data_IF_943040235833
#
_entry.id   IF_943040235833
#
_cell.length_a   1.000
_cell.length_b   1.000
_cell.length_c   1.000
_cell.angle_alpha   90.00
_cell.angle_beta   90.00
_cell.angle_gamma   90.00
#
_symmetry.space_group_name_H-M   'P 1'
#
loop_
_entity.id
_entity.type
_entity.pdbx_description
1 polymer ?
#
# COMPACT_ATOMS: atom_id res chain seq x y z
N UNK A 1 20.23 -27.48 13.66
CA UNK A 1 19.14 -27.44 14.66
C UNK A 1 17.58 -26.93 13.97
N UNK A 2 16.65 -27.82 14.09
CA UNK A 2 15.38 -27.56 13.61
C UNK A 2 14.78 -25.97 13.72
N UNK A 3 14.48 -25.25 12.80
CA UNK A 3 13.65 -24.33 12.49
C UNK A 3 12.11 -24.31 13.50
N UNK A 4 12.28 -24.49 14.52
CA UNK A 4 10.98 -24.40 15.56
C UNK A 4 11.10 -23.16 16.33
N UNK A 5 10.48 -22.51 16.99
CA UNK A 5 10.17 -21.30 17.26
C UNK A 5 10.37 -20.13 17.15
N UNK A 6 9.95 -19.46 15.66
CA UNK A 6 9.82 -18.13 15.32
C UNK A 6 8.22 -16.73 15.45
N UNK A 7 7.55 -17.57 16.18
CA UNK A 7 6.61 -16.66 16.84
C UNK A 7 6.69 -16.12 17.94
N UNK A 8 8.05 -15.80 17.75
CA UNK A 8 8.15 -15.35 19.53
C UNK A 8 7.07 -14.37 19.58
N UNK A 9 6.82 -14.34 21.24
CA UNK A 9 5.40 -13.05 22.02
C UNK A 9 5.75 -12.13 21.25
N UNK A 10 7.65 -11.95 21.69
CA UNK A 10 7.92 -10.36 21.58
C UNK A 10 7.43 -9.32 20.34
N UNK A 11 6.98 -10.18 18.79
CA UNK A 11 7.08 -9.89 18.01
C UNK A 11 5.33 -9.60 16.95
N UNK A 12 4.90 -8.29 18.19
CA UNK A 12 3.38 -7.77 17.79
C UNK A 12 3.49 -7.61 16.05
N UNK A 13 2.14 -8.40 15.63
CA UNK A 13 1.47 -8.33 13.90
C UNK A 13 2.12 -6.95 13.83
N UNK A 14 1.76 -5.83 14.44
CA UNK A 14 1.74 -4.16 14.11
C UNK A 14 3.58 -3.57 13.47
N UNK A 15 3.85 -4.66 14.03
CA UNK A 15 5.32 -4.13 13.82
C UNK A 15 6.40 -5.01 12.90
N UNK A 16 5.78 -6.15 12.50
CA UNK A 16 6.22 -6.90 11.01
C UNK A 16 5.81 -6.13 10.07
N UNK A 17 4.78 -5.25 9.41
CA UNK A 17 3.84 -4.96 8.72
C UNK A 17 3.31 -3.91 8.63
N UNK A 18 3.29 -2.60 8.99
CA UNK A 18 2.71 -1.42 9.49
C UNK A 18 1.76 -0.98 8.49
N UNK A 19 2.04 -1.23 7.18
CA UNK A 19 1.19 -0.83 5.58
C UNK A 19 0.31 -2.19 5.75
N UNK A 20 0.11 -3.18 6.61
CA UNK A 20 -1.24 -4.00 6.32
C UNK A 20 -2.27 -3.65 8.08
N UNK A 21 -1.34 -3.32 8.80
CA UNK A 21 -2.68 -2.56 10.10
C UNK A 21 -3.04 -1.47 9.15
N UNK A 22 -2.30 -0.40 8.54
CA UNK A 22 -3.31 0.74 7.68
C UNK A 22 -4.25 -0.15 6.48
N UNK A 23 -3.72 -1.06 6.02
CA UNK A 23 -5.34 -1.03 4.72
C UNK A 23 -6.37 -1.84 5.64
N UNK A 24 -6.28 -2.84 6.71
CA UNK A 24 -7.29 -3.11 7.39
C UNK A 24 -8.39 -2.02 8.01
N UNK A 25 -7.52 -0.98 9.07
CA UNK A 25 -8.34 -0.74 9.56
C UNK A 25 -8.63 0.89 9.25
N UNK A 26 -7.93 1.31 8.15
CA UNK A 26 -7.81 2.45 7.84
C UNK A 26 -9.05 2.70 6.04
N UNK A 27 -8.54 1.28 5.18
CA UNK A 27 -9.38 1.59 3.64
C UNK A 27 -10.74 0.78 4.04
N UNK A 28 -11.63 1.80 3.65
CA UNK A 28 -12.89 0.79 3.44
C UNK A 28 -13.46 1.14 1.73
N UNK A 29 -14.28 -0.09 1.26
CA UNK A 29 -15.24 0.23 0.03
C UNK A 29 -14.94 1.99 -0.49
N UNK A 30 -14.92 2.12 -1.57
CA UNK A 30 -14.93 3.35 -2.32
C UNK A 30 -13.81 4.36 -2.15
N UNK A 31 -12.83 3.97 -1.06
CA UNK A 31 -11.78 4.95 -1.08
C UNK A 31 -11.17 4.85 -1.97
N UNK A 32 -10.75 5.83 -2.58
CA UNK A 32 -9.76 6.26 -3.96
C UNK A 32 -8.34 6.49 -3.42
N UNK A 33 -7.86 5.64 -4.91
CA UNK A 33 -6.20 5.17 -4.41
C UNK A 33 -5.33 5.74 -5.58
N UNK A 34 -4.22 5.98 -5.89
CA UNK A 34 -3.31 6.57 -6.72
C UNK A 34 -2.70 4.85 -6.79
N UNK A 35 -2.78 5.33 -8.03
CA UNK A 35 -1.91 4.04 -8.52
C UNK A 35 0.11 4.83 -9.09
N UNK A 36 0.79 4.25 -8.29
CA UNK A 36 2.04 4.43 -8.14
C UNK A 36 2.94 3.54 -9.38
N UNK A 37 3.97 4.01 -10.01
CA UNK A 37 4.88 3.14 -11.51
C UNK A 37 5.93 2.86 -10.19
N UNK A 38 6.26 2.32 -9.25
CA UNK A 38 7.97 2.46 -8.81
C UNK A 38 9.04 2.01 -9.17
N UNK A 39 8.99 1.22 -9.95
CA UNK A 39 9.77 -0.02 -10.78
C UNK A 39 9.87 0.18 -12.23
N UNK A 40 9.78 2.24 -12.54
CA UNK A 40 9.31 2.36 -14.23
C UNK A 40 10.50 3.49 -14.13
N UNK A 41 10.84 3.96 -15.03
CA UNK A 41 11.48 5.18 -15.68
C UNK A 41 11.10 6.16 -16.96
N UNK A 42 10.43 7.52 -16.37
CA UNK A 42 10.28 7.66 -15.44
C UNK A 42 9.14 6.70 -14.32
N UNK A 43 9.31 7.10 -12.91
CA UNK A 43 8.50 6.49 -12.14
C UNK A 43 7.81 7.74 -11.43
N UNK A 44 6.41 7.30 -11.39
CA UNK A 44 5.52 8.69 -11.06
C UNK A 44 4.17 7.55 -10.48
N UNK A 45 2.92 8.56 -10.35
CA UNK A 45 1.82 8.34 -10.20
C UNK A 45 1.08 8.22 -11.97
N UNK A 46 0.13 7.06 -12.44
CA UNK A 46 0.09 6.76 -13.71
C UNK A 46 -1.84 6.86 -13.52
N UNK A 47 -2.20 6.75 -12.37
CA UNK A 47 -3.68 7.00 -12.81
C UNK A 47 -4.79 6.49 -11.32
N UNK A 48 -5.57 6.57 -11.38
CA UNK A 48 -6.69 6.27 -10.08
C UNK A 48 -7.26 4.79 -9.98
N UNK A 49 -7.74 4.40 -9.45
CA UNK A 49 -8.50 2.96 -8.65
C UNK A 49 -9.07 3.50 -7.41
N UNK A 50 -10.06 2.13 -6.94
CA UNK A 50 -11.11 2.56 -5.83
C UNK A 50 -10.76 1.44 -5.36
N UNK A 51 -10.99 1.37 -4.04
CA UNK A 51 -11.04 0.12 -3.06
C UNK A 51 -12.48 -0.63 -3.58
N UNK A 52 -12.92 -1.80 -3.93
CA UNK A 52 -13.72 -2.14 -4.19
C UNK A 52 -14.24 -3.71 -3.40
N UNK A 53 -13.34 -4.23 -2.15
CA UNK A 53 -13.66 -5.11 -1.71
C UNK A 53 -13.36 -4.45 -0.11
N UNK A 54 -14.15 -5.01 1.22
CA UNK A 54 -13.43 -4.95 2.65
C UNK A 54 -12.49 -5.66 2.72
N UNK A 55 -11.66 -5.05 3.64
CA UNK A 55 -10.11 -6.01 4.01
C UNK A 55 -10.09 -7.21 4.02
N UNK A 56 -9.67 -7.82 3.64
CA UNK A 56 -9.90 -9.71 4.45
C UNK A 56 -8.32 -10.19 4.31
N UNK A 57 -8.32 -11.45 5.02
CA UNK A 57 -6.85 -11.92 5.42
C UNK A 57 -6.39 -12.43 4.16
N UNK A 58 -4.98 -12.34 3.92
CA UNK A 58 -4.39 -13.01 2.56
C UNK A 58 -4.43 -14.87 2.70
N UNK A 59 -5.42 -15.70 1.64
CA UNK A 59 -5.10 -16.55 1.95
C UNK A 59 -3.66 -17.56 1.33
N UNK A 60 -2.59 -16.73 1.08
CA UNK A 60 -1.51 -17.48 0.90
C UNK A 60 -0.91 -17.44 1.81
N UNK A 61 -0.80 -16.14 2.76
CA UNK A 61 -0.33 -16.64 3.90
C UNK A 61 -0.57 -18.04 4.99
N UNK A 62 -1.64 -18.81 4.35
CA UNK A 62 -2.13 -19.94 5.21
C UNK A 62 -1.74 -21.57 4.10
N UNK A 63 -1.40 -21.05 3.53
CA UNK A 63 -1.03 -22.46 2.74
C UNK A 63 0.89 -22.56 2.66
N UNK A 64 0.86 -23.32 2.88
CA UNK A 64 2.42 -24.10 3.20
C UNK A 64 3.18 -24.07 1.63
N UNK A 65 2.51 -24.26 1.06
CA UNK A 65 3.12 -24.13 -0.52
C UNK A 65 3.15 -22.82 -1.15
N UNK A 66 2.82 -22.00 -0.38
CA UNK A 66 2.71 -20.36 -0.97
C UNK A 66 3.84 -20.21 -0.67
N UNK A 67 4.72 -19.14 -1.59
CA UNK A 67 6.02 -18.33 -1.69
C UNK A 67 5.82 -17.00 -0.41
N UNK A 68 4.67 -17.49 -0.05
CA UNK A 68 4.41 -15.51 0.63
C UNK A 68 3.49 -16.51 2.33
N UNK A 69 4.11 -18.03 2.56
CA UNK A 69 3.13 -18.67 3.92
C UNK A 69 4.10 -18.14 5.08
N UNK A 70 3.19 -18.14 5.72
CA UNK A 70 3.91 -17.46 7.20
C UNK A 70 3.10 -18.39 8.03
N UNK A 71 3.74 -19.34 9.37
CA UNK A 71 3.80 -20.04 9.76
C UNK A 71 3.44 -19.11 11.24
N UNK A 72 3.07 -17.93 11.57
CA UNK A 72 2.37 -17.13 12.37
C UNK A 72 0.89 -16.82 11.80
N UNK A 73 0.75 -17.01 10.83
CA UNK A 73 -0.46 -16.07 10.56
C UNK A 73 -1.29 -17.62 10.38
N UNK A 74 -3.12 -17.46 10.97
CA UNK A 74 -3.49 -18.68 11.16
C UNK A 74 -5.54 -17.90 10.59
N UNK A 75 -5.90 -19.03 10.33
CA UNK A 75 -7.67 -18.49 10.14
C UNK A 75 -8.20 -17.49 11.01
N UNK A 76 -8.26 -17.84 12.84
CA UNK A 76 -8.46 -17.45 13.50
C UNK A 76 -7.57 -15.82 13.72
N UNK A 77 -6.52 -16.30 13.83
CA UNK A 77 -5.79 -14.65 13.94
C UNK A 77 -4.65 -14.64 12.49
N UNK A 78 -5.13 -13.22 11.33
CA UNK A 78 -4.90 -13.71 10.63
C UNK A 78 -3.25 -12.21 10.73
N UNK A 79 -2.26 -12.34 10.27
CA UNK A 79 -1.69 -11.25 10.23
C UNK A 79 -1.47 -10.56 9.39
N UNK A 80 -1.88 -11.20 7.73
CA UNK A 80 -1.43 -10.25 6.43
C UNK A 80 -3.29 -10.30 5.62
N UNK A 81 -3.46 -9.00 5.42
CA UNK A 81 -4.60 -8.36 5.06
C UNK A 81 -4.82 -8.14 3.14
N UNK A 82 -5.75 -8.41 3.06
CA UNK A 82 -5.42 -7.94 1.20
C UNK A 82 -7.05 -6.87 0.87
N UNK A 83 -6.62 -5.78 0.41
CA UNK A 83 -8.04 -5.57 -0.19
C UNK A 83 -7.93 -5.46 -1.94
N UNK A 84 -9.32 -5.41 -2.58
CA UNK A 84 -9.64 -5.59 -4.17
C UNK A 84 -9.38 -4.21 -4.15
N UNK A 85 -9.05 -3.61 -5.69
CA UNK A 85 -8.59 -2.39 -6.11
C UNK A 85 -8.99 -2.49 -7.66
N UNK A 86 -9.98 -1.77 -7.66
CA UNK A 86 -10.93 -1.34 -9.14
C UNK A 86 -10.48 -0.06 -9.83
N UNK A 87 -9.72 -0.59 -11.04
CA UNK A 87 -9.06 0.16 -12.09
C UNK A 87 -10.42 1.39 -12.31
N UNK A 88 -10.16 2.77 -12.01
CA UNK A 88 -10.92 3.74 -12.34
C UNK A 88 -10.56 4.36 -13.76
N UNK A 89 -9.32 5.03 -13.50
CA UNK A 89 -8.88 5.93 -14.81
C UNK A 89 -7.25 5.73 -14.83
N UNK A 90 -6.93 5.92 -15.96
CA UNK A 90 -5.31 6.13 -16.58
C UNK A 90 -5.29 7.14 -16.91
N UNK A 91 -4.30 7.98 -16.26
CA UNK A 91 -4.29 9.50 -16.28
C UNK A 91 -3.57 9.62 -17.74
N UNK A 92 -4.17 10.97 -18.43
CA UNK A 92 -3.22 11.43 -19.74
C UNK A 92 -1.77 11.50 -19.94
N UNK A 93 -0.66 11.48 -18.72
CA UNK A 93 -0.09 11.41 -18.62
C UNK A 93 0.61 10.87 -17.78
N UNK A 94 1.56 10.15 -17.31
CA UNK A 94 2.47 10.33 -15.88
C UNK A 94 2.78 11.27 -15.12
N UNK A 95 2.72 11.77 -14.18
CA UNK A 95 2.93 12.53 -13.08
C UNK A 95 4.00 12.28 -12.32
N UNK A 96 5.48 12.77 -13.00
CA UNK A 96 6.81 11.92 -12.40
C UNK A 96 6.74 12.34 -10.91
N UNK A 97 7.82 11.49 -10.03
CA UNK A 97 8.46 11.89 -9.10
C UNK A 97 9.21 13.04 -9.00
N UNK A 98 10.04 13.52 -9.55
CA UNK A 98 10.88 14.84 -10.26
C UNK A 98 9.68 15.69 -10.43
N UNK A 99 9.05 15.84 -10.78
CA UNK A 99 7.77 16.44 -11.06
C UNK A 99 7.00 16.83 -9.34
N UNK A 100 6.66 15.96 -9.31
CA UNK A 100 5.94 16.13 -7.62
C UNK A 100 6.89 16.76 -6.92
N UNK A 101 8.61 16.25 -6.72
CA UNK A 101 9.17 17.01 -6.40
C UNK A 101 9.15 18.83 -5.58
N UNK A 102 9.07 19.00 -7.17
CA UNK A 102 9.21 20.36 -7.46
C UNK A 102 7.88 21.20 -7.22
N UNK A 103 6.82 20.06 -6.97
CA UNK A 103 5.35 21.23 -6.31
C UNK A 103 5.54 21.58 -5.14
N UNK A 104 5.25 23.11 -4.52
CA UNK A 104 5.22 23.04 -3.14
C UNK A 104 3.79 22.96 -2.64
N UNK A 105 2.60 22.53 -3.25
CA UNK A 105 1.71 22.09 -3.24
C UNK A 105 1.62 20.36 -2.37
N UNK A 106 2.76 20.01 -2.95
CA UNK A 106 3.09 18.53 -2.82
C UNK A 106 4.12 18.47 -1.70
N UNK A 107 4.66 19.48 -0.68
CA UNK A 107 5.74 19.29 0.41
C UNK A 107 5.21 18.82 1.40
N UNK A 108 5.60 17.58 1.97
CA UNK A 108 5.66 16.81 3.66
C UNK A 108 4.45 15.63 3.14
N UNK A 109 4.48 15.58 1.82
CA UNK A 109 3.93 14.13 0.93
C UNK A 109 4.44 12.84 1.61
N UNK A 110 3.81 12.16 2.25
CA UNK A 110 4.58 10.81 2.75
C UNK A 110 5.73 10.09 1.68
N UNK A 111 4.78 10.35 0.00
CA UNK A 111 5.72 9.26 -0.64
C UNK A 111 7.07 9.97 -0.63
N UNK A 112 7.18 11.36 -1.04
CA UNK A 112 8.63 12.38 -1.48
C UNK A 112 9.28 12.53 -0.31
N UNK A 113 9.36 11.69 1.06
CA UNK A 113 9.80 11.46 2.26
C UNK A 113 11.28 10.42 1.48
N UNK A 114 12.70 11.37 2.19
CA UNK A 114 13.95 10.46 2.21
C UNK A 114 13.48 9.04 3.14
N UNK A 115 13.68 8.28 2.50
CA UNK A 115 13.93 6.60 2.92
C UNK A 115 12.66 5.87 3.02
N UNK A 116 10.97 6.90 2.15
CA UNK A 116 10.15 6.15 2.32
C UNK A 116 9.96 4.65 1.19
N UNK A 117 9.54 3.62 2.03
CA UNK A 117 9.80 2.09 1.55
C UNK A 117 8.27 1.48 1.63
N UNK A 118 6.90 2.18 2.26
CA UNK A 118 5.88 1.14 2.61
C UNK A 118 5.01 1.49 0.66
N UNK A 119 5.30 0.41 0.21
CA UNK A 119 4.27 0.11 -0.76
C UNK A 119 2.44 1.09 -0.77
N UNK A 120 2.14 1.06 0.88
CA UNK A 120 1.19 1.42 0.58
C UNK A 120 1.06 2.55 1.44
N UNK A 121 0.79 4.05 1.71
CA UNK A 121 0.50 4.93 2.34
C UNK A 121 -0.53 6.19 2.65
N UNK A 122 -0.93 6.20 3.18
CA UNK A 122 -2.28 7.49 3.72
C UNK A 122 -1.97 8.52 2.62
N UNK A 123 -2.69 9.36 1.49
CA UNK A 123 -2.22 10.41 1.05
C UNK A 123 -3.07 11.65 1.52
N UNK A 124 -2.74 13.04 2.09
CA UNK A 124 -3.96 13.45 2.79
C UNK A 124 -4.64 14.47 1.43
N UNK A 125 -5.40 14.86 1.74
CA UNK A 125 -6.62 15.17 0.74
C UNK A 125 -6.03 16.51 -0.25
N UNK A 126 -5.33 17.40 0.22
CA UNK A 126 -4.65 18.34 -0.20
C UNK A 126 -3.92 17.93 -1.54
N UNK A 127 -2.78 17.07 -1.33
CA UNK A 127 -1.89 16.02 -1.95
C UNK A 127 -2.50 15.08 -3.12
N UNK A 128 -4.05 14.47 -2.65
CA UNK A 128 -4.20 13.90 -3.32
C UNK A 128 -5.49 14.97 -4.21
N UNK A 129 -6.07 15.69 -4.46
CA UNK A 129 -6.84 17.17 -4.87
C UNK A 129 -5.37 17.84 -5.60
N UNK A 130 -4.50 17.85 -5.66
CA UNK A 130 -2.87 18.47 -6.27
C UNK A 130 -2.60 17.51 -7.46
N UNK A 131 -2.93 16.26 -6.75
CA UNK A 131 -2.05 15.09 -7.69
C UNK A 131 -3.42 14.86 -8.78
N UNK A 132 -4.25 14.51 -8.50
CA UNK A 132 -5.28 14.83 -9.66
C UNK A 132 -5.46 16.07 -10.82
N UNK A 133 -5.09 17.51 -10.35
CA UNK A 133 -5.43 18.56 -10.95
C UNK A 133 -3.79 18.64 -11.85
N UNK A 134 -2.64 17.76 -11.55
CA UNK A 134 -1.39 18.00 -12.39
C UNK A 134 -1.63 16.69 -13.51
N UNK A 135 -2.70 15.85 -13.01
CA UNK A 135 -3.17 14.65 -14.34
C UNK A 135 -3.64 14.94 -15.51
N UNK A 136 -4.16 16.65 -15.80
CA UNK A 136 -4.68 16.86 -16.85
C UNK A 136 -6.89 16.78 -16.74
#
# INVERSE_FOLDING_TARGET
MPFRDACDEKSQPKDKAPQYWFMRDRMRPDDRVLIYHSNAKPHGVAGLARVCSATYPDPRALDPASSYYDSCSSADDPVWFLVDVCFEEKFPRLISWAEMRTDPALEGMALLRKGQRLPVMPVEPAHFARILALSG
#
